data_IF_134572658118
#
_entry.id   IF_134572658118
#
_cell.length_a   1.000
_cell.length_b   1.000
_cell.length_c   1.000
_cell.angle_alpha   90.00
_cell.angle_beta   90.00
_cell.angle_gamma   90.00
#
_symmetry.space_group_name_H-M   'P 1'
#
loop_
_entity.id
_entity.type
_entity.pdbx_description
1 polymer ?
#
# COMPACT_ATOMS: atom_id res chain seq x y z
N UNK A 1 -4.35 25.04 -9.02
CA UNK A 1 -5.34 25.09 -8.92
C UNK A 1 -5.23 23.87 -7.14
N UNK A 2 -5.83 24.10 -6.10
CA UNK A 2 -5.73 24.03 -4.59
C UNK A 2 -6.70 22.51 -4.82
N UNK A 3 -6.31 21.26 -4.46
CA UNK A 3 -7.15 20.33 -4.70
C UNK A 3 -7.42 20.14 -3.06
N UNK A 4 -9.13 20.14 -3.19
CA UNK A 4 -9.60 19.84 -2.33
C UNK A 4 -9.07 19.14 -1.50
N UNK A 5 -9.03 19.21 -0.29
CA UNK A 5 -9.10 18.06 0.92
C UNK A 5 -10.22 16.97 1.04
N UNK A 6 -11.05 16.99 0.11
CA UNK A 6 -12.24 15.53 0.05
C UNK A 6 -11.89 14.82 -1.08
N UNK A 7 -11.34 15.64 -2.64
CA UNK A 7 -10.94 15.17 -3.67
C UNK A 7 -9.27 13.70 -3.05
N UNK A 8 -8.61 14.58 -2.42
CA UNK A 8 -7.26 13.91 -1.93
C UNK A 8 -8.01 12.84 -1.12
N UNK A 9 -9.09 12.91 -0.37
CA UNK A 9 -9.42 11.59 0.27
C UNK A 9 -9.55 10.09 -0.17
N UNK A 10 -10.53 10.75 -1.20
CA UNK A 10 -10.80 9.92 -2.35
C UNK A 10 -10.10 8.85 -3.05
N UNK A 11 -8.62 9.93 -3.70
CA UNK A 11 -7.82 9.38 -4.39
C UNK A 11 -6.77 8.31 -3.58
N UNK A 12 -6.56 8.82 -1.88
CA UNK A 12 -5.68 8.11 -1.12
C UNK A 12 -6.96 7.15 -0.68
N UNK A 13 -8.02 6.98 -1.34
CA UNK A 13 -8.63 4.87 -0.88
C UNK A 13 -8.70 4.43 -1.90
N UNK A 14 -8.60 5.22 -3.13
CA UNK A 14 -8.76 4.38 -4.31
C UNK A 14 -7.20 3.65 -4.66
N UNK A 15 -6.39 4.41 -4.24
CA UNK A 15 -4.75 3.84 -4.57
C UNK A 15 -4.73 2.30 -3.25
N UNK A 16 -5.29 2.32 -2.13
CA UNK A 16 -4.85 1.27 -1.35
C UNK A 16 -5.86 -0.46 -2.11
N UNK A 17 -6.60 0.03 -2.73
CA UNK A 17 -7.04 -0.88 -3.72
C UNK A 17 -5.98 -1.86 -4.32
N UNK A 18 -5.22 -0.95 -5.18
CA UNK A 18 -4.33 -1.67 -5.97
C UNK A 18 -3.54 -2.73 -5.23
N UNK A 19 -2.72 -2.19 -4.17
CA UNK A 19 -1.60 -3.03 -3.26
C UNK A 19 -2.44 -4.00 -3.05
N UNK A 20 -3.81 -4.15 -2.44
CA UNK A 20 -4.41 -5.53 -2.07
C UNK A 20 -4.54 -6.28 -3.23
N UNK A 21 -5.11 -5.52 -4.67
CA UNK A 21 -5.25 -6.58 -5.82
C UNK A 21 -4.21 -7.15 -6.16
N UNK A 22 -2.86 -6.28 -6.69
CA UNK A 22 -1.18 -7.35 -6.73
C UNK A 22 -1.10 -7.94 -5.70
N UNK A 23 -1.41 -8.02 -4.21
CA UNK A 23 -0.92 -8.61 -3.42
C UNK A 23 -1.47 -9.99 -3.96
N UNK A 24 -3.04 -9.99 -3.88
CA UNK A 24 -3.72 -11.21 -4.04
C UNK A 24 -3.39 -11.84 -5.81
N UNK A 25 -3.24 -10.90 -7.02
CA UNK A 25 -3.11 -11.71 -8.26
C UNK A 25 -1.22 -12.01 -7.62
N UNK A 26 -0.37 -12.05 -6.73
CA UNK A 26 0.77 -13.13 -6.58
C UNK A 26 0.41 -13.86 -5.39
N UNK A 27 -0.21 -14.14 -5.36
CA UNK A 27 -1.46 -15.12 -4.34
C UNK A 27 -0.51 -15.17 -2.85
N UNK A 28 0.17 -13.85 -2.27
CA UNK A 28 0.35 -13.34 -1.05
C UNK A 28 -0.21 -13.60 -0.13
N UNK A 29 -0.17 -14.06 1.05
CA UNK A 29 -0.59 -13.44 2.13
C UNK A 29 0.12 -11.79 2.87
N UNK A 30 -1.42 -11.88 4.07
CA UNK A 30 -0.18 -10.13 4.40
C UNK A 30 0.72 -10.93 5.40
N UNK A 31 0.76 -11.94 5.88
CA UNK A 31 1.78 -12.31 6.81
C UNK A 31 3.36 -11.76 5.69
N UNK A 32 3.22 -12.73 4.68
CA UNK A 32 4.68 -12.30 3.91
C UNK A 32 4.90 -11.42 3.28
N UNK A 33 3.79 -10.27 2.72
CA UNK A 33 4.28 -9.00 2.60
C UNK A 33 4.61 -8.16 3.99
N UNK A 34 3.84 -8.37 5.32
CA UNK A 34 4.48 -7.87 6.11
C UNK A 34 6.19 -8.12 6.49
N UNK A 35 6.27 -9.12 6.56
CA UNK A 35 7.92 -9.93 6.70
C UNK A 35 8.55 -8.94 5.70
N UNK A 36 8.49 -8.75 4.50
CA UNK A 36 9.27 -7.86 3.32
C UNK A 36 9.54 -6.32 3.82
N UNK A 37 8.71 -5.63 4.97
CA UNK A 37 9.06 -4.32 5.15
C UNK A 37 9.31 -4.54 6.47
N UNK A 38 9.29 -5.65 7.75
CA UNK A 38 9.81 -5.76 8.83
C UNK A 38 8.80 -5.44 9.71
N UNK A 39 7.17 -5.68 9.36
CA UNK A 39 6.36 -5.71 10.31
C UNK A 39 5.60 -6.69 10.45
N UNK A 40 4.51 -6.81 11.65
CA UNK A 40 3.71 -7.74 12.51
C UNK A 40 2.25 -8.06 10.96
N UNK A 41 2.33 -9.16 10.68
CA UNK A 41 0.91 -9.44 10.28
C UNK A 41 -0.58 -7.70 10.49
N UNK A 42 -0.79 -7.65 11.61
CA UNK A 42 -1.64 -6.96 12.36
C UNK A 42 -1.38 -5.54 11.38
N UNK A 43 -0.42 -5.14 12.00
CA UNK A 43 0.40 -4.01 11.50
C UNK A 43 0.23 -3.61 10.55
N UNK A 44 0.92 -4.21 9.13
CA UNK A 44 0.96 -4.89 7.72
C UNK A 44 -1.06 -4.34 7.39
N UNK A 45 -1.96 -5.29 7.62
CA UNK A 45 -3.31 -4.98 7.66
C UNK A 45 -3.67 -3.96 7.87
N UNK A 46 -3.78 -3.31 8.95
CA UNK A 46 -3.74 -1.60 9.15
C UNK A 46 -3.65 -0.71 8.03
N UNK A 47 -1.94 -1.11 7.93
CA UNK A 47 -2.20 -0.37 6.64
C UNK A 47 -2.47 -0.63 5.10
N UNK A 48 -2.77 -1.79 4.35
CA UNK A 48 -3.38 -1.83 3.20
C UNK A 48 -4.87 -1.55 3.68
N UNK A 49 -5.29 -1.83 5.18
CA UNK A 49 -6.94 -0.90 4.94
C UNK A 49 -6.90 0.21 4.95
N UNK A 50 -5.91 0.76 5.05
CA UNK A 50 -5.51 2.32 5.06
C UNK A 50 -5.44 3.42 6.43
N UNK A 51 -5.78 2.33 7.37
CA UNK A 51 -6.14 3.05 8.76
C UNK A 51 -4.66 4.14 9.00
N UNK A 52 -3.82 3.08 8.72
CA UNK A 52 -2.30 3.74 8.54
C UNK A 52 -1.55 4.10 7.32
N UNK A 53 -1.09 5.40 7.51
CA UNK A 53 0.34 5.33 5.84
C UNK A 53 1.53 4.10 6.29
N UNK A 54 1.83 4.10 5.07
CA UNK A 54 3.33 3.22 4.52
C UNK A 54 4.80 4.41 5.29
N UNK A 55 5.75 4.14 5.13
CA UNK A 55 6.40 4.88 5.00
C UNK A 55 7.34 4.93 4.08
N UNK A 56 8.48 5.82 3.42
CA UNK A 56 8.49 5.61 2.60
C UNK A 56 9.43 4.62 1.85
N UNK A 57 10.57 4.16 3.00
CA UNK A 57 11.28 3.06 2.34
C UNK A 57 10.04 1.74 2.90
N UNK A 58 9.41 1.21 3.33
CA UNK A 58 8.33 0.63 3.23
C UNK A 58 7.26 0.69 1.65
N UNK A 59 7.29 1.77 1.11
CA UNK A 59 6.65 1.71 -0.05
C UNK A 59 7.89 1.39 -1.10
N UNK A 60 8.98 1.93 -1.10
CA UNK A 60 10.03 1.13 -2.20
C UNK A 60 10.39 -0.14 -2.09
N UNK A 61 10.58 -0.63 -0.54
CA UNK A 61 10.06 -2.49 -0.68
C UNK A 61 9.56 -2.94 -1.26
N UNK A 62 8.28 -2.95 -1.08
CA UNK A 62 7.02 -3.37 -1.67
C UNK A 62 7.24 -2.81 -3.47
N UNK A 63 7.24 -2.00 -3.80
CA UNK A 63 7.45 -1.04 -5.10
C UNK A 63 8.47 -2.54 -5.87
N UNK A 64 9.53 -2.30 -5.58
CA UNK A 64 10.60 -3.30 -5.44
C UNK A 64 10.09 -4.83 -5.87
N UNK A 65 9.55 -4.92 -4.67
CA UNK A 65 8.99 -6.57 -4.89
C UNK A 65 8.25 -7.10 -5.98
N UNK A 66 6.77 -5.87 -5.91
CA UNK A 66 5.88 -6.12 -6.73
C UNK A 66 6.13 -5.60 -8.59
N UNK A 67 7.16 -5.28 -8.89
CA UNK A 67 7.74 -4.41 -9.88
C UNK A 67 6.95 -3.87 -10.55
N UNK A 68 6.44 -2.40 -9.81
CA UNK A 68 5.63 -1.46 -10.01
C UNK A 68 5.85 -0.27 -8.92
N UNK A 69 5.47 0.82 -10.01
CA UNK A 69 5.65 2.08 -9.58
C UNK A 69 5.44 2.76 -8.25
N UNK A 70 5.98 3.09 -7.06
CA UNK A 70 5.43 3.55 -6.25
C UNK A 70 4.14 4.49 -6.31
N UNK A 71 4.27 5.33 -7.35
CA UNK A 71 3.02 5.96 -7.69
C UNK A 71 1.36 5.12 -7.70
N UNK A 72 1.89 3.98 -8.83
CA UNK A 72 0.84 3.40 -9.03
C UNK A 72 0.93 2.31 -8.30
N UNK A 73 1.87 1.67 -7.18
CA UNK A 73 1.28 0.96 -6.16
C UNK A 73 0.47 1.53 -5.15
N UNK A 74 0.96 3.36 -4.44
CA UNK A 74 -0.09 3.80 -3.43
C UNK A 74 -0.69 5.13 -3.67
N UNK A 75 -1.04 5.61 -4.74
CA UNK A 75 -1.28 7.04 -5.53
C UNK A 75 -2.35 6.55 -6.79
#
# INVERSE_FOLDING_TARGET
MIKNKKVLKTENLIAKKKLREIRLQKEMTTTEVAKLIGLERRQYELKEKGRYPFHDYEMKILSQNFNTEIKDLFF
#
